data_IF_959058813943
#
_entry.id   IF_959058813943
#
_cell.length_a   1.000
_cell.length_b   1.000
_cell.length_c   1.000
_cell.angle_alpha   90.00
_cell.angle_beta   90.00
_cell.angle_gamma   90.00
#
_symmetry.space_group_name_H-M   'P 1'
#
loop_
_entity.id
_entity.type
_entity.pdbx_description
1 polymer ?
#
# COMPACT_ATOMS: atom_id res chain seq x y z
N UNK A 1 -12.08 7.63 36.04
CA UNK A 1 -10.96 6.61 36.04
C UNK A 1 -10.08 7.28 35.23
N UNK A 2 -9.09 8.05 35.45
CA UNK A 2 -8.28 8.92 34.91
C UNK A 2 -6.91 7.94 34.21
N UNK A 3 -7.22 7.10 33.80
CA UNK A 3 -5.78 6.57 32.70
C UNK A 3 -4.86 6.66 32.22
N UNK A 4 -3.88 7.19 33.29
CA UNK A 4 -2.16 8.13 33.33
C UNK A 4 -1.40 6.46 32.66
N UNK A 5 -1.44 6.86 31.26
CA UNK A 5 -0.28 6.12 30.35
C UNK A 5 1.15 7.17 30.31
N UNK A 6 2.08 6.15 29.82
CA UNK A 6 3.35 6.78 29.67
C UNK A 6 3.32 6.21 28.08
N UNK A 7 3.39 7.72 27.21
CA UNK A 7 3.50 8.02 25.89
C UNK A 7 4.97 8.22 25.56
N UNK A 8 5.41 7.85 24.38
CA UNK A 8 6.46 7.71 23.93
C UNK A 8 6.37 8.47 22.68
N UNK A 9 6.72 9.20 22.12
CA UNK A 9 7.04 10.39 20.56
C UNK A 9 8.58 10.24 20.29
N UNK A 10 8.64 9.98 18.35
CA UNK A 10 9.39 10.22 18.21
C UNK A 10 9.53 11.40 17.29
N UNK A 11 10.02 12.10 17.10
CA UNK A 11 10.73 13.23 16.10
C UNK A 11 11.60 13.11 15.44
N UNK A 12 11.31 13.44 14.12
CA UNK A 12 12.10 13.34 12.93
C UNK A 12 12.20 14.42 11.92
N UNK A 13 13.49 15.09 11.93
CA UNK A 13 13.39 16.33 11.30
C UNK A 13 14.32 16.23 9.42
N UNK A 14 13.13 16.24 8.52
CA UNK A 14 14.13 15.74 7.15
C UNK A 14 14.05 17.14 6.26
N UNK A 15 15.19 17.73 5.82
CA UNK A 15 15.51 18.85 5.26
C UNK A 15 15.27 18.04 3.77
N UNK A 16 14.49 18.57 3.07
CA UNK A 16 13.85 18.55 1.48
C UNK A 16 13.55 19.16 0.82
N UNK A 17 14.27 19.12 -0.59
CA UNK A 17 13.85 20.31 -1.58
C UNK A 17 12.67 20.25 -1.89
N UNK A 18 11.11 20.14 -1.05
CA UNK A 18 9.98 20.76 -1.47
C UNK A 18 9.04 19.35 -1.91
N UNK A 19 9.84 17.94 -2.08
CA UNK A 19 8.79 16.86 -3.04
C UNK A 19 8.21 15.95 -1.65
N UNK A 20 6.79 16.58 -1.55
CA UNK A 20 5.96 15.77 -0.26
C UNK A 20 6.39 14.03 -0.27
N UNK A 21 6.41 13.44 -2.08
CA UNK A 21 6.24 12.24 -2.05
C UNK A 21 7.73 12.05 -1.35
N UNK A 22 8.55 12.16 -1.64
CA UNK A 22 9.95 12.26 -0.52
C UNK A 22 9.80 11.92 0.74
N UNK A 23 8.94 12.92 1.26
CA UNK A 23 8.86 12.86 2.74
C UNK A 23 7.65 12.20 3.15
N UNK A 24 6.78 11.78 2.84
CA UNK A 24 5.95 10.81 2.97
C UNK A 24 6.77 9.20 2.65
N UNK A 25 7.49 8.59 1.94
CA UNK A 25 8.10 7.40 2.02
C UNK A 25 9.08 7.24 3.12
N UNK A 26 9.89 8.38 3.59
CA UNK A 26 10.67 8.36 4.60
C UNK A 26 10.07 8.73 5.92
N UNK A 27 8.99 9.41 5.98
CA UNK A 27 8.11 9.19 6.99
C UNK A 27 7.62 7.57 7.47
N UNK A 28 7.08 7.19 6.26
CA UNK A 28 6.81 5.67 6.00
C UNK A 28 7.81 4.39 6.94
N UNK A 29 8.84 5.06 5.69
CA UNK A 29 10.25 3.92 6.66
C UNK A 29 10.69 3.63 7.78
N UNK A 30 10.26 5.42 7.91
CA UNK A 30 10.41 5.42 10.16
C UNK A 30 9.30 4.92 10.56
N UNK A 31 7.97 4.97 10.30
CA UNK A 31 7.10 4.26 10.91
C UNK A 31 7.33 2.53 10.83
N UNK A 32 7.74 2.19 9.75
CA UNK A 32 7.38 0.02 9.26
C UNK A 32 8.41 -0.13 9.02
N UNK A 33 9.54 0.07 10.17
CA UNK A 33 11.04 -0.57 9.65
C UNK A 33 11.22 -1.84 9.68
N UNK A 34 12.30 -2.31 8.74
CA UNK A 34 12.40 -3.38 8.25
C UNK A 34 12.86 -4.48 9.26
N UNK A 35 12.20 -5.31 9.55
CA UNK A 35 12.37 -6.35 10.80
C UNK A 35 13.08 -7.75 10.30
N UNK A 36 14.16 -7.96 11.11
CA UNK A 36 15.55 -8.73 10.87
C UNK A 36 15.05 -10.13 11.59
N UNK A 37 14.77 -10.96 10.61
CA UNK A 37 15.19 -12.24 10.71
C UNK A 37 15.94 -13.27 10.80
N UNK A 38 16.53 -13.86 12.16
CA UNK A 38 17.39 -14.70 11.64
C UNK A 38 16.95 -16.15 11.50
N UNK A 39 17.79 -17.08 10.86
CA UNK A 39 17.45 -18.39 9.96
C UNK A 39 19.04 -18.93 10.31
N UNK A 40 18.78 -20.39 10.49
CA UNK A 40 19.83 -21.26 9.86
C UNK A 40 20.25 -21.25 8.54
N UNK A 41 21.45 -21.58 8.15
CA UNK A 41 21.86 -22.32 7.06
C UNK A 41 21.14 -23.27 6.19
N UNK A 42 20.00 -23.27 5.44
CA UNK A 42 19.45 -24.67 5.24
C UNK A 42 19.37 -24.50 3.70
N UNK A 43 18.80 -25.87 3.00
CA UNK A 43 18.75 -25.35 1.48
C UNK A 43 17.11 -25.30 1.12
N UNK A 44 16.98 -24.39 0.09
CA UNK A 44 15.39 -24.38 -0.23
C UNK A 44 15.23 -23.91 -1.63
N UNK A 45 14.23 -23.41 -1.98
CA UNK A 45 13.76 -23.27 -3.51
C UNK A 45 13.46 -22.14 -3.49
N UNK A 46 13.33 -21.06 -2.56
CA UNK A 46 13.05 -19.55 -2.54
C UNK A 46 13.72 -18.75 -2.98
N UNK A 47 13.68 -18.09 -4.05
CA UNK A 47 14.43 -17.14 -4.09
C UNK A 47 15.14 -16.08 -3.38
N UNK A 48 16.72 -15.63 -3.21
CA UNK A 48 17.11 -14.95 -2.63
C UNK A 48 16.45 -13.46 -2.07
N UNK A 49 15.64 -12.63 -2.76
CA UNK A 49 14.53 -11.66 -3.21
C UNK A 49 13.64 -12.09 -3.41
N UNK A 50 12.45 -11.02 -3.25
CA UNK A 50 10.66 -11.32 -3.29
C UNK A 50 10.13 -9.66 -2.88
N UNK A 51 9.36 -9.73 -4.39
CA UNK A 51 8.70 -8.31 -3.90
C UNK A 51 7.58 -8.49 -4.05
N UNK A 52 6.22 -8.62 -3.28
CA UNK A 52 5.34 -9.13 -3.48
C UNK A 52 4.03 -7.95 -4.16
N UNK A 53 4.35 -6.61 -4.13
CA UNK A 53 3.95 -5.60 -4.36
C UNK A 53 4.82 -4.52 -5.10
N UNK A 54 4.35 -4.12 -6.44
CA UNK A 54 5.01 -3.14 -6.95
C UNK A 54 4.38 -2.23 -7.63
N UNK A 55 4.08 -0.65 -7.64
CA UNK A 55 3.65 0.63 -7.60
C UNK A 55 4.81 1.67 -8.62
N UNK A 56 3.73 1.13 -9.55
CA UNK A 56 4.87 2.25 -10.44
C UNK A 56 4.55 3.80 -10.93
N UNK A 57 4.76 4.67 -9.56
CA UNK A 57 4.26 5.75 -9.57
C UNK A 57 5.04 6.61 -8.26
N UNK A 58 6.44 7.77 -8.28
CA UNK A 58 7.04 8.26 -6.87
C UNK A 58 5.92 8.78 -6.30
N UNK A 59 4.47 8.94 -6.55
CA UNK A 59 3.63 9.68 -5.60
C UNK A 59 2.06 8.68 -4.86
N UNK A 60 2.36 7.16 -5.59
CA UNK A 60 1.44 6.45 -5.03
C UNK A 60 2.36 5.67 -4.00
N UNK A 61 1.74 5.64 -2.80
CA UNK A 61 1.90 4.57 -1.91
C UNK A 61 0.99 3.91 -1.09
N UNK A 62 2.09 2.02 -1.34
CA UNK A 62 0.41 1.50 -0.60
C UNK A 62 0.80 0.99 0.56
N UNK A 63 -0.27 1.79 1.34
CA UNK A 63 -0.04 1.80 2.92
C UNK A 63 -0.70 0.49 3.36
N UNK A 64 -1.53 -0.39 2.68
CA UNK A 64 -1.81 -1.51 3.65
C UNK A 64 -1.99 -2.52 2.21
N UNK A 65 -1.85 -3.30 2.90
CA UNK A 65 -1.80 -4.90 2.17
C UNK A 65 -2.68 -5.99 3.18
N UNK A 66 -3.11 -6.35 3.10
CA UNK A 66 -4.30 -7.48 4.11
C UNK A 66 -5.04 -8.24 3.66
N UNK A 67 -6.04 -9.23 4.27
CA UNK A 67 -7.20 -9.90 3.73
C UNK A 67 -8.31 -9.58 4.56
N UNK A 68 -9.19 -9.59 3.80
CA UNK A 68 -10.27 -8.79 3.11
C UNK A 68 -11.15 -9.59 4.58
N UNK A 69 -11.95 -8.83 5.58
CA UNK A 69 -12.68 -9.01 7.10
C UNK A 69 -13.52 -10.62 6.44
N UNK A 70 -14.01 -11.08 5.00
CA UNK A 70 -14.76 -12.02 4.65
C UNK A 70 -13.94 -13.41 4.73
N UNK A 71 -12.33 -12.72 4.38
CA UNK A 71 -11.50 -13.68 3.90
C UNK A 71 -10.96 -14.24 2.65
N UNK A 72 -12.04 -13.33 1.64
CA UNK A 72 -12.19 -13.92 0.19
C UNK A 72 -11.24 -13.57 -0.60
N UNK A 73 -10.62 -12.14 -0.46
CA UNK A 73 -9.74 -11.07 -1.23
C UNK A 73 -8.59 -10.99 -0.25
N UNK A 74 -7.86 -10.36 -1.11
CA UNK A 74 -6.36 -9.60 -0.95
C UNK A 74 -7.15 -7.70 -0.84
N UNK A 75 -7.11 -7.30 0.48
CA UNK A 75 -7.44 -5.24 0.30
C UNK A 75 -6.19 -5.09 -0.20
N UNK A 76 -5.99 -4.10 -0.83
CA UNK A 76 -4.93 -3.04 -0.90
C UNK A 76 -5.31 -1.57 -0.51
N UNK A 77 -4.58 -0.69 -0.33
CA UNK A 77 -5.27 0.74 0.17
C UNK A 77 -4.35 1.72 -0.44
N UNK A 78 -4.31 2.26 -1.67
CA UNK A 78 -3.20 3.21 -1.98
C UNK A 78 -3.59 4.89 -1.80
N UNK A 79 -2.39 5.67 -1.57
CA UNK A 79 -2.86 6.75 -1.49
C UNK A 79 -2.07 7.50 -2.63
N UNK A 80 -2.62 8.92 -2.74
CA UNK A 80 -1.44 9.83 -3.83
C UNK A 80 -1.26 10.75 -2.35
N UNK A 81 0.20 11.03 -2.28
CA UNK A 81 1.05 11.99 -1.54
C UNK A 81 1.57 13.45 -2.02
N UNK A 82 1.79 13.52 -3.13
CA UNK A 82 2.28 14.87 -3.81
C UNK A 82 0.83 16.17 -3.84
N UNK A 83 -0.42 15.79 -3.74
CA UNK A 83 -1.11 16.93 -3.76
C UNK A 83 -1.67 16.89 -5.17
N UNK A 84 -1.12 16.13 -6.29
CA UNK A 84 -1.23 16.56 -7.45
C UNK A 84 -2.01 15.12 -8.58
N UNK A 85 -2.90 15.27 -9.08
CA UNK A 85 -3.19 13.90 -10.11
C UNK A 85 -2.17 13.45 -10.47
N UNK A 86 -2.16 11.63 -10.18
CA UNK A 86 -1.31 10.40 -10.82
C UNK A 86 -1.91 9.29 -11.28
N UNK A 87 -0.75 8.92 -11.85
CA UNK A 87 -1.30 7.50 -12.22
C UNK A 87 -0.60 6.65 -11.98
N UNK A 88 -0.83 5.24 -11.26
CA UNK A 88 -0.08 4.36 -11.40
C UNK A 88 0.13 2.96 -11.61
N UNK A 89 0.89 2.45 -11.99
CA UNK A 89 1.06 0.77 -12.27
C UNK A 89 0.94 -0.13 -11.43
N UNK A 90 -0.09 -1.03 -11.09
CA UNK A 90 0.13 -1.86 -9.61
C UNK A 90 0.28 -3.03 -10.23
N UNK A 91 1.89 -3.90 -9.60
CA UNK A 91 1.93 -5.38 -10.51
C UNK A 91 1.42 -5.63 -8.45
N UNK A 92 0.99 -7.12 -8.63
CA UNK A 92 1.18 -8.00 -7.26
C UNK A 92 1.59 -9.11 -7.92
N UNK A 93 2.75 -9.67 -7.07
CA UNK A 93 3.27 -11.10 -7.47
C UNK A 93 2.50 -11.97 -6.38
N UNK A 94 1.93 -12.08 -5.36
CA UNK A 94 1.62 -12.67 -4.59
C UNK A 94 0.77 -13.98 -4.75
N UNK A 95 0.93 -14.57 -4.54
CA UNK A 95 0.47 -16.29 -4.97
C UNK A 95 -0.73 -16.47 -4.48
N UNK A 96 -1.81 -17.26 -5.67
CA UNK A 96 -3.09 -16.87 -5.58
C UNK A 96 -3.46 -15.54 -5.93
N UNK A 97 -3.19 -14.02 -5.68
CA UNK A 97 -3.47 -13.31 -5.90
C UNK A 97 -2.64 -12.40 -7.51
N UNK A 98 -2.04 -13.09 -8.20
CA UNK A 98 -1.02 -12.34 -9.14
C UNK A 98 -1.96 -11.14 -10.20
N UNK A 99 -1.52 -10.23 -10.39
CA UNK A 99 -2.81 -9.54 -11.14
C UNK A 99 -1.41 -7.76 -11.12
N UNK A 100 -1.97 -7.35 -12.46
CA UNK A 100 -1.14 -6.14 -12.91
C UNK A 100 -2.25 -4.95 -13.28
N UNK A 101 -2.77 -3.80 -12.89
CA UNK A 101 -4.38 -3.15 -12.80
C UNK A 101 -3.19 -1.58 -12.82
N UNK A 102 -3.82 -0.55 -13.57
CA UNK A 102 -3.85 0.67 -13.38
C UNK A 102 -4.66 1.68 -12.54
N UNK A 103 -4.11 2.46 -11.84
CA UNK A 103 -5.14 3.29 -10.93
C UNK A 103 -4.87 4.93 -11.70
N UNK A 104 -6.09 5.63 -11.70
CA UNK A 104 -5.97 7.14 -11.65
C UNK A 104 -6.44 7.40 -10.52
N UNK A 105 -5.61 8.61 -9.69
CA UNK A 105 -5.88 9.18 -8.83
C UNK A 105 -5.71 10.88 -9.17
N UNK A 106 -7.19 10.98 -8.00
CA UNK A 106 -7.08 12.72 -7.61
C UNK A 106 -6.07 12.95 -6.55
N UNK A 107 -6.01 14.76 -6.36
CA UNK A 107 -5.24 15.06 -4.78
C UNK A 107 -5.30 14.58 -3.82
N UNK A 108 -4.37 13.82 -3.40
CA UNK A 108 -4.46 13.02 -2.07
C UNK A 108 -5.92 11.89 -1.81
N UNK A 109 -6.18 11.63 -2.87
CA UNK A 109 -6.96 11.02 -3.13
C UNK A 109 -6.17 9.11 -2.41
N UNK A 110 -7.20 8.44 -1.89
CA UNK A 110 -7.28 7.06 -1.00
C UNK A 110 -8.39 6.55 -2.14
N UNK A 111 -7.28 5.17 -2.52
CA UNK A 111 -8.03 4.21 -3.60
C UNK A 111 -8.19 2.66 -2.81
N UNK A 112 -9.12 2.10 -2.46
CA UNK A 112 -9.22 0.68 -2.02
C UNK A 112 -9.51 -0.31 -3.28
N UNK A 113 -8.55 -1.11 -3.44
CA UNK A 113 -8.95 -2.35 -4.02
C UNK A 113 -9.32 -3.64 -3.75
N UNK A 114 -10.23 -4.18 -4.11
CA UNK A 114 -9.97 -5.72 -3.60
C UNK A 114 -9.69 -6.39 -4.46
N UNK A 115 -9.14 -7.55 -4.91
CA UNK A 115 -8.17 -8.50 -5.49
C UNK A 115 -8.44 -10.18 -5.41
N UNK A 116 -9.36 -10.58 -6.34
CA UNK A 116 -9.96 -11.54 -5.75
C UNK A 116 -8.82 -12.82 -5.92
N UNK A 117 -8.86 -13.99 -5.60
CA UNK A 117 -8.08 -15.11 -5.63
C UNK A 117 -8.48 -15.49 -7.76
N UNK A 118 -7.34 -15.57 -8.42
CA UNK A 118 -7.49 -15.37 -9.48
C UNK A 118 -7.29 -14.19 -10.23
N UNK A 119 -7.11 -12.97 -9.46
CA UNK A 119 -6.34 -11.86 -9.89
C UNK A 119 -7.11 -10.56 -10.43
N UNK A 120 -8.53 -10.83 -10.06
CA UNK A 120 -9.34 -9.72 -10.84
C UNK A 120 -9.53 -8.43 -9.68
N UNK A 121 -8.99 -7.71 -9.98
CA UNK A 121 -9.11 -6.32 -9.36
C UNK A 121 -10.40 -5.61 -9.66
N UNK A 122 -11.09 -5.08 -8.49
CA UNK A 122 -11.96 -4.08 -8.22
C UNK A 122 -11.90 -3.05 -7.11
N UNK A 123 -12.30 -2.02 -7.46
CA UNK A 123 -12.65 -1.14 -6.32
C UNK A 123 -13.38 -1.09 -5.85
N UNK A 124 -13.61 -0.84 -4.20
CA UNK A 124 -13.72 -0.92 -2.93
C UNK A 124 -13.95 0.31 -2.31
N UNK A 125 -15.12 0.00 -1.48
CA UNK A 125 -15.11 1.81 -0.35
C UNK A 125 -13.94 1.09 0.85
N UNK A 126 -14.01 1.90 1.60
CA UNK A 126 -13.52 1.94 3.39
C UNK A 126 -13.88 0.62 4.03
N UNK A 127 -14.51 0.11 3.90
CA UNK A 127 -15.57 -0.72 4.63
C UNK A 127 -15.07 -2.46 3.61
N UNK A 128 -14.40 -2.61 2.46
CA UNK A 128 -14.34 -3.62 1.42
C UNK A 128 -15.05 -4.00 1.06
N UNK A 129 -16.05 -3.30 0.58
CA UNK A 129 -17.29 -3.38 0.13
C UNK A 129 -17.40 -3.48 -1.75
N UNK A 130 -17.02 -4.13 -2.53
CA UNK A 130 -17.16 -3.32 -4.04
C UNK A 130 -17.92 -2.16 -4.46
N UNK A 131 -17.42 -1.39 -4.94
CA UNK A 131 -18.15 -0.27 -5.70
C UNK A 131 -17.80 -0.44 -7.18
N UNK A 132 -19.41 0.30 -7.68
CA UNK A 132 -18.84 0.17 -9.18
C UNK A 132 -18.93 1.75 -9.60
N UNK A 133 -17.57 1.52 -10.51
CA UNK A 133 -16.85 3.07 -10.61
C UNK A 133 -18.15 3.40 -11.47
N UNK A 134 -18.25 4.75 -10.84
CA UNK A 134 -19.19 6.08 -11.67
C UNK A 134 -18.19 6.19 -13.06
N UNK A 135 -18.69 6.45 -13.95
CA UNK A 135 -18.01 6.41 -15.54
C UNK A 135 -18.10 7.85 -15.26
N UNK A 136 -16.63 8.60 -15.29
CA UNK A 136 -17.00 9.75 -15.27
C UNK A 136 -16.95 10.55 -16.91
N UNK A 137 -18.18 11.10 -16.29
CA UNK A 137 -18.88 12.02 -17.39
C UNK A 137 -17.79 12.57 -17.69
N UNK A 138 -17.49 12.88 -18.91
CA UNK A 138 -16.91 13.41 -20.31
C UNK A 138 -17.02 14.92 -20.26
#
# INVERSE_FOLDING_TARGET
MLFRSVQEFRYVLLPHGGDLAEAAREAMLLNQPVEPVYGTNHGGELPASFCGLEVDSPSVVCETVKYAEDGEALILRLYETAGRPAQAEVAVHIPHYESRFSLSFGKQEIRTVRLSRGGEAQPADLLERPVKLKEERA
#
